data_IF_518799697370
#
_entry.id   IF_518799697370
#
_cell.length_a   1.000
_cell.length_b   1.000
_cell.length_c   1.000
_cell.angle_alpha   90.00
_cell.angle_beta   90.00
_cell.angle_gamma   90.00
#
_symmetry.space_group_name_H-M   'P 1'
#
loop_
_entity.id
_entity.type
_entity.pdbx_description
1 polymer ?
#
# COMPACT_ATOMS: atom_id res chain seq x y z
N UNK A 1 29.52 0.98 2.08
CA UNK A 1 29.39 2.05 2.86
C UNK A 1 28.63 1.24 4.24
N UNK A 2 28.80 1.84 5.38
CA UNK A 2 28.65 1.49 6.42
C UNK A 2 27.41 2.37 7.03
N UNK A 3 26.49 2.46 7.44
CA UNK A 3 25.34 3.30 8.25
C UNK A 3 24.18 1.89 9.80
N UNK A 4 24.03 3.23 10.39
CA UNK A 4 23.42 2.61 11.62
C UNK A 4 22.06 1.47 11.29
N UNK A 5 21.37 2.25 9.82
CA UNK A 5 20.07 1.62 9.43
C UNK A 5 20.37 1.33 7.74
N UNK A 6 19.95 -0.09 7.47
CA UNK A 6 20.17 -0.40 6.22
C UNK A 6 18.61 -0.51 5.69
N UNK A 7 18.16 -0.26 4.87
CA UNK A 7 16.40 -0.06 4.82
C UNK A 7 16.51 -1.10 2.72
N UNK A 8 16.30 -2.20 2.90
CA UNK A 8 16.05 -3.13 1.62
C UNK A 8 14.76 -2.83 1.06
N UNK A 9 14.93 -2.30 -0.05
CA UNK A 9 13.89 -1.71 -0.51
C UNK A 9 12.97 0.03 -1.06
N UNK A 10 13.32 0.77 -2.22
CA UNK A 10 13.17 2.25 -1.82
C UNK A 10 11.75 1.98 -2.30
N UNK A 11 10.47 1.27 -1.95
CA UNK A 11 9.06 1.66 -1.83
C UNK A 11 8.46 3.10 -0.76
N UNK A 12 7.56 3.12 -0.57
CA UNK A 12 7.39 3.76 -0.14
C UNK A 12 7.29 3.51 1.69
N UNK A 13 7.32 2.32 2.02
CA UNK A 13 7.58 1.60 3.16
C UNK A 13 8.79 2.11 3.60
N UNK A 14 9.83 1.74 2.52
CA UNK A 14 11.06 2.36 2.90
C UNK A 14 11.39 3.66 2.83
N UNK A 15 10.88 4.11 2.17
CA UNK A 15 11.10 5.52 1.64
C UNK A 15 10.43 6.73 3.18
N UNK A 16 9.42 6.54 4.20
CA UNK A 16 8.71 6.55 5.27
C UNK A 16 9.39 6.18 6.34
N UNK A 17 9.82 5.19 6.48
CA UNK A 17 10.93 4.85 7.46
C UNK A 17 12.32 5.25 7.20
N UNK A 18 13.00 5.79 5.99
CA UNK A 18 14.13 6.75 5.73
C UNK A 18 13.66 7.75 6.58
N UNK A 19 12.88 8.52 6.01
CA UNK A 19 12.57 9.95 6.39
C UNK A 19 12.20 9.74 7.96
N UNK A 20 11.22 8.79 8.74
CA UNK A 20 11.68 8.73 10.26
C UNK A 20 12.90 8.69 10.78
N UNK A 21 13.70 7.51 10.23
CA UNK A 21 14.99 7.77 11.31
C UNK A 21 15.83 8.88 10.51
N UNK A 22 16.13 9.12 9.46
CA UNK A 22 16.66 10.20 9.20
C UNK A 22 16.58 11.64 9.99
N UNK A 23 15.38 12.11 10.31
CA UNK A 23 14.52 13.21 10.81
C UNK A 23 14.81 13.18 12.65
N UNK A 24 15.13 11.55 13.02
CA UNK A 24 15.90 11.46 14.40
C UNK A 24 17.23 11.26 14.30
N UNK A 25 18.29 11.94 13.22
CA UNK A 25 19.88 11.90 13.51
C UNK A 25 20.13 10.40 12.84
N UNK A 26 19.45 9.31 12.99
CA UNK A 26 20.08 7.70 12.24
C UNK A 26 20.57 8.32 11.04
N UNK A 27 21.74 7.46 10.60
CA UNK A 27 22.63 6.98 9.92
C UNK A 27 21.95 6.25 9.05
N UNK A 28 20.88 6.36 7.35
CA UNK A 28 20.44 5.54 7.21
C UNK A 28 20.96 4.79 5.55
N UNK A 29 20.81 3.90 4.83
CA UNK A 29 21.41 3.82 3.76
C UNK A 29 20.07 2.51 3.09
N UNK A 30 19.44 3.09 1.74
CA UNK A 30 18.41 2.46 1.17
C UNK A 30 19.09 2.32 0.07
N UNK A 31 18.73 0.62 -0.43
CA UNK A 31 19.29 0.35 -1.24
C UNK A 31 18.00 -0.67 -1.94
N UNK A 32 17.86 -0.26 -3.73
CA UNK A 32 16.65 0.04 -4.19
C UNK A 32 17.07 -0.83 -5.20
N UNK A 33 16.51 -2.53 -5.51
CA UNK A 33 16.81 -3.13 -6.58
C UNK A 33 16.15 -2.38 -8.01
N UNK A 34 15.70 -1.67 -8.29
CA UNK A 34 15.11 -1.10 -9.71
C UNK A 34 16.39 0.39 -9.91
N UNK A 35 16.37 0.72 -11.33
CA UNK A 35 17.15 2.02 -11.24
C UNK A 35 15.94 3.34 -11.00
N UNK A 36 14.60 3.26 -10.40
CA UNK A 36 14.25 3.98 -9.95
C UNK A 36 13.48 3.58 -8.36
N UNK A 37 13.14 4.90 -7.79
CA UNK A 37 13.18 4.73 -6.24
C UNK A 37 11.13 4.46 -6.71
N UNK A 38 10.70 3.44 -5.93
CA UNK A 38 8.98 3.56 -6.17
C UNK A 38 8.58 2.84 -7.31
N UNK A 39 9.36 2.10 -7.98
CA UNK A 39 9.43 1.38 -9.08
C UNK A 39 8.62 0.07 -8.80
N UNK A 40 8.37 -0.81 -7.73
CA UNK A 40 7.04 -1.24 -7.33
C UNK A 40 5.85 -1.58 -7.00
N UNK A 41 5.06 -1.73 -6.42
CA UNK A 41 3.63 -2.01 -6.06
C UNK A 41 3.34 -0.54 -5.60
N UNK A 42 4.30 0.79 -4.89
CA UNK A 42 4.01 1.86 -4.95
C UNK A 42 3.49 2.93 -5.13
N UNK A 43 3.94 3.02 -6.87
CA UNK A 43 3.21 3.84 -7.51
C UNK A 43 2.45 3.40 -8.32
N UNK A 44 2.23 1.94 -8.31
CA UNK A 44 0.89 0.73 -9.17
C UNK A 44 -0.17 0.96 -9.17
N UNK A 45 -0.24 1.84 -7.43
CA UNK A 45 -1.93 1.43 -7.29
C UNK A 45 -3.01 2.38 -7.64
N UNK A 46 -3.97 2.45 -6.90
CA UNK A 46 -5.36 3.51 -7.21
C UNK A 46 -5.17 4.27 -5.38
N UNK A 47 -4.37 4.53 -4.99
CA UNK A 47 -4.26 5.41 -3.98
C UNK A 47 -4.99 5.92 -2.99
N UNK A 48 -5.77 4.30 -2.53
CA UNK A 48 -6.72 4.27 -1.33
C UNK A 48 -6.20 4.51 -0.28
N UNK A 49 -6.67 5.56 0.84
CA UNK A 49 -6.31 5.41 2.30
C UNK A 49 -7.41 5.20 2.86
N UNK A 50 -7.80 4.03 3.44
CA UNK A 50 -8.73 3.16 3.93
C UNK A 50 -8.41 2.55 5.09
N UNK A 51 -9.89 2.60 5.66
CA UNK A 51 -10.16 2.10 7.21
C UNK A 51 -11.22 0.94 6.74
N UNK A 52 -12.25 1.32 6.02
CA UNK A 52 -12.88 0.72 5.45
C UNK A 52 -12.91 -0.93 4.90
N UNK A 53 -12.71 -1.65 5.87
CA UNK A 53 -12.90 -3.21 5.22
C UNK A 53 -11.88 -3.63 5.21
N UNK A 54 -11.25 -3.01 6.14
CA UNK A 54 -9.40 -3.52 6.46
C UNK A 54 -9.77 -5.53 7.45
N UNK A 55 -8.39 -5.96 7.76
CA UNK A 55 -8.41 -6.68 9.08
C UNK A 55 -8.38 -5.97 10.10
N UNK A 56 -9.20 -6.52 11.10
CA UNK A 56 -8.89 -5.91 12.14
C UNK A 56 -7.62 -5.54 12.84
N UNK A 57 -6.94 -6.74 12.74
CA UNK A 57 -5.31 -6.54 13.09
C UNK A 57 -4.26 -5.86 12.41
N UNK A 58 -4.96 -5.04 11.26
CA UNK A 58 -4.07 -3.72 10.55
C UNK A 58 -4.97 -2.46 11.09
N UNK A 59 -6.25 -2.41 11.52
CA UNK A 59 -6.54 -0.97 11.46
C UNK A 59 -6.01 0.19 12.84
N UNK A 60 -5.67 -0.13 13.46
CA UNK A 60 -4.68 0.53 14.76
C UNK A 60 -3.73 1.55 13.38
N UNK A 61 -2.88 0.77 12.53
CA UNK A 61 -2.11 1.42 11.78
C UNK A 61 -2.73 2.11 10.85
N UNK A 62 -3.62 2.12 10.18
CA UNK A 62 -4.54 2.77 9.23
C UNK A 62 -4.93 3.95 9.94
N UNK A 63 -5.67 3.60 11.11
CA UNK A 63 -6.52 4.50 11.82
C UNK A 63 -5.57 5.32 12.12
N UNK A 64 -4.20 5.53 12.75
CA UNK A 64 -3.39 6.26 13.32
C UNK A 64 -3.08 7.09 12.00
N UNK A 65 -2.86 6.11 10.90
CA UNK A 65 -2.18 6.93 9.34
C UNK A 65 -3.52 8.45 9.57
N UNK A 66 -4.61 8.16 9.50
CA UNK A 66 -5.45 8.94 8.70
C UNK A 66 -5.79 9.69 9.93
N UNK A 67 -5.88 10.05 10.93
CA UNK A 67 -5.92 10.75 12.66
C UNK A 67 -4.44 11.58 12.84
N UNK A 68 -3.44 11.03 11.99
CA UNK A 68 -2.36 11.67 13.15
C UNK A 68 -0.98 11.87 12.10
N UNK A 69 -1.41 11.67 10.64
CA UNK A 69 -0.56 12.07 9.75
C UNK A 69 -0.63 12.37 7.99
N UNK A 70 -1.33 11.26 7.67
CA UNK A 70 -2.00 12.07 6.27
C UNK A 70 -2.67 13.40 6.76
N UNK A 71 -3.35 14.04 7.41
CA UNK A 71 -4.13 15.47 7.40
C UNK A 71 -2.53 16.16 7.00
N UNK A 72 -2.01 16.13 7.47
CA UNK A 72 -0.45 17.05 7.82
C UNK A 72 0.83 16.52 6.71
N UNK A 73 0.44 15.74 5.93
CA UNK A 73 1.38 15.00 4.96
C UNK A 73 2.80 15.40 3.72
N UNK A 74 1.51 16.85 3.77
CA UNK A 74 2.18 17.18 2.16
C UNK A 74 2.79 18.23 2.87
N UNK A 75 2.33 18.86 3.91
CA UNK A 75 3.34 20.17 4.54
C UNK A 75 4.72 19.36 5.26
N UNK A 76 4.76 18.05 6.28
CA UNK A 76 5.59 17.24 6.58
C UNK A 76 6.77 17.15 5.80
N UNK A 77 6.24 16.90 3.92
CA UNK A 77 7.06 16.20 2.87
C UNK A 77 7.36 17.52 2.23
N UNK A 78 7.13 18.75 2.63
CA UNK A 78 7.20 19.86 1.29
C UNK A 78 7.03 19.52 -0.06
N UNK A 79 5.35 18.60 0.00
CA UNK A 79 5.08 18.08 -1.30
C UNK A 79 3.83 17.89 -1.50
N UNK A 80 2.84 18.42 -2.38
CA UNK A 80 1.52 18.14 -2.34
C UNK A 80 1.03 16.83 -2.77
N UNK A 81 0.82 15.78 -1.88
CA UNK A 81 0.53 14.55 -1.79
C UNK A 81 -0.91 14.35 -2.38
N UNK A 82 -1.73 15.46 -2.75
CA UNK A 82 -3.34 15.10 -3.43
C UNK A 82 -3.72 14.22 -2.56
N UNK A 83 -3.62 14.27 -1.06
CA UNK A 83 -4.48 13.83 0.11
C UNK A 83 -6.02 14.38 0.41
N UNK A 84 -7.16 13.65 -0.50
CA UNK A 84 -8.81 14.16 -0.30
C UNK A 84 -9.42 12.82 0.73
N UNK A 85 -9.41 13.56 2.21
CA UNK A 85 -10.67 13.02 2.83
C UNK A 85 -12.20 13.02 2.55
N UNK A 86 -12.74 12.72 1.70
CA UNK A 86 -13.89 12.96 1.12
C UNK A 86 -14.95 11.61 0.78
N UNK A 87 -14.40 10.70 1.92
CA UNK A 87 -14.89 9.45 2.55
C UNK A 87 -14.81 8.25 0.80
N UNK A 88 -14.96 6.96 1.70
CA UNK A 88 -14.76 5.91 0.55
C UNK A 88 -16.12 5.11 0.73
N UNK A 89 -17.33 4.82 -0.81
CA UNK A 89 -18.31 4.12 -1.27
C UNK A 89 -17.81 2.91 -1.70
N UNK A 90 -18.48 1.98 -0.87
CA UNK A 90 -18.34 0.62 -1.24
C UNK A 90 -19.62 -0.11 -2.33
N UNK A 91 -19.48 -0.20 -3.37
CA UNK A 91 -21.08 -0.54 -4.17
C UNK A 91 -21.36 -1.71 -4.24
N UNK A 92 -23.05 -1.87 -4.24
CA UNK A 92 -23.37 -2.78 -4.05
C UNK A 92 -24.54 -2.76 -4.78
N UNK A 93 -25.03 -4.17 -5.48
CA UNK A 93 -26.05 -4.12 -6.63
C UNK A 93 -26.73 -5.20 -6.18
N UNK A 94 -26.78 -5.98 -5.51
CA UNK A 94 -27.45 -7.51 -5.54
C UNK A 94 -28.06 -7.39 -3.84
N UNK A 95 -28.84 -8.19 -3.27
CA UNK A 95 -28.36 -8.81 -1.83
C UNK A 95 -27.31 -9.83 -1.47
N UNK A 96 -26.61 -10.44 -2.38
CA UNK A 96 -25.37 -11.08 -1.43
C UNK A 96 -24.54 -9.81 -1.84
N UNK A 97 -24.09 -8.63 -2.24
CA UNK A 97 -23.39 -7.60 -2.02
C UNK A 97 -23.69 -7.43 -0.63
N UNK A 98 -25.14 -6.70 -0.30
CA UNK A 98 -25.25 -6.52 0.88
C UNK A 98 -25.37 -7.15 1.97
N UNK A 99 -24.90 -8.27 2.10
CA UNK A 99 -24.30 -9.30 2.93
C UNK A 99 -23.23 -9.29 2.95
N UNK A 100 -22.36 -9.14 2.28
CA UNK A 100 -20.73 -8.88 2.35
C UNK A 100 -20.58 -7.32 3.17
N UNK A 101 -21.20 -6.35 2.21
CA UNK A 101 -20.89 -5.15 2.83
C UNK A 101 -21.11 -4.96 3.81
N UNK A 102 -22.48 -5.74 4.62
CA UNK A 102 -22.73 -5.20 5.84
C UNK A 102 -21.51 -6.49 7.15
N UNK A 103 -21.38 -7.40 6.69
CA UNK A 103 -20.08 -7.54 7.20
C UNK A 103 -19.24 -7.42 7.38
N UNK A 104 -18.64 -6.46 6.27
CA UNK A 104 -17.37 -6.08 6.49
C UNK A 104 -17.61 -4.54 7.71
N UNK A 105 -19.04 -4.01 6.94
CA UNK A 105 -19.00 -2.60 7.97
C UNK A 105 -19.29 -3.01 8.74
N UNK A 106 -20.00 -3.98 9.82
CA UNK A 106 -20.14 -4.47 10.90
C UNK A 106 -18.97 -4.70 11.65
N UNK A 107 -17.73 -5.27 10.71
CA UNK A 107 -16.57 -5.53 11.70
C UNK A 107 -16.02 -4.30 12.15
N UNK A 108 -15.64 -3.68 10.70
CA UNK A 108 -15.26 -2.07 11.28
C UNK A 108 -15.84 -1.55 12.15
N UNK A 109 -16.72 -1.43 12.26
CA UNK A 109 -17.68 -0.67 13.43
C UNK A 109 -17.04 -1.00 14.44
N UNK A 110 -17.23 -2.31 14.72
CA UNK A 110 -16.95 -2.56 15.84
C UNK A 110 -15.65 -2.28 16.76
N UNK A 111 -14.65 -1.97 15.58
CA UNK A 111 -13.27 -1.32 15.80
C UNK A 111 -13.27 0.12 15.89
N UNK A 112 -14.23 0.71 15.93
CA UNK A 112 -14.36 2.34 15.90
C UNK A 112 -14.09 2.98 15.31
N UNK A 113 -14.32 2.50 13.54
CA UNK A 113 -14.38 2.75 12.06
C UNK A 113 -15.53 3.74 12.47
N UNK A 114 -15.68 4.49 11.92
CA UNK A 114 -17.34 5.00 11.51
C UNK A 114 -17.45 5.05 9.73
N UNK A 115 -18.20 3.71 9.73
CA UNK A 115 -18.84 3.03 8.81
C UNK A 115 -20.14 2.43 9.20
N UNK A 116 -21.06 2.70 8.03
CA UNK A 116 -22.26 2.08 7.89
C UNK A 116 -23.22 2.23 6.77
N UNK A 117 -24.08 0.99 6.62
CA UNK A 117 -24.38 1.07 5.49
C UNK A 117 -25.87 2.03 5.26
N UNK A 118 -25.69 1.70 3.97
CA UNK A 118 -26.56 3.39 3.33
C UNK A 118 -27.32 2.51 1.98
N UNK A 119 -28.74 3.50 1.45
CA UNK A 119 -29.27 2.52 0.55
C UNK A 119 -28.64 3.51 -0.49
N UNK A 120 -29.02 2.82 -2.10
CA UNK A 120 -28.54 3.41 -2.93
C UNK A 120 -29.14 4.95 -2.82
N UNK A 121 -30.60 5.00 -3.08
CA UNK A 121 -30.93 6.57 -2.73
C UNK A 121 -29.73 7.21 -2.07
N UNK A 122 -29.54 7.03 -0.38
CA UNK A 122 -28.58 7.45 0.35
C UNK A 122 -27.65 7.49 -0.83
N UNK A 123 -26.44 6.69 -1.15
CA UNK A 123 -25.10 6.47 -1.58
C UNK A 123 -25.25 7.92 -3.06
N UNK A 124 -26.29 7.70 -4.23
CA UNK A 124 -26.82 8.53 -4.96
C UNK A 124 -26.87 10.64 -4.87
N UNK A 125 -27.51 10.42 -3.34
CA UNK A 125 -27.10 11.71 -2.86
C UNK A 125 -25.45 11.93 -2.43
N UNK A 126 -25.06 11.10 -1.90
CA UNK A 126 -23.19 11.86 -1.89
C UNK A 126 -22.81 11.58 -3.20
N UNK A 127 -23.18 10.67 -4.08
CA UNK A 127 -22.38 11.06 -5.39
C UNK A 127 -23.51 10.77 -6.76
N UNK A 128 -24.23 11.55 -7.08
CA UNK A 128 -25.21 12.05 -8.19
C UNK A 128 -24.80 11.62 -9.80
N UNK A 129 -23.64 10.57 -9.91
CA UNK A 129 -23.17 10.11 -11.19
C UNK A 129 -23.42 8.23 -10.97
N UNK A 130 -24.24 8.00 -9.79
CA UNK A 130 -24.32 6.84 -9.59
C UNK A 130 -25.68 6.31 -9.93
N UNK A 131 -25.57 5.28 -10.92
CA UNK A 131 -26.66 4.61 -11.21
C UNK A 131 -28.00 3.83 -10.76
N UNK A 132 -28.61 3.37 -10.78
CA UNK A 132 -29.81 2.84 -10.14
C UNK A 132 -29.34 1.77 -10.13
N UNK A 133 -28.84 0.97 -11.11
CA UNK A 133 -28.50 -0.23 -10.60
C UNK A 133 -27.50 -0.26 -8.68
N UNK A 134 -27.15 0.64 -8.39
CA UNK A 134 -26.52 0.59 -6.82
C UNK A 134 -27.84 0.76 -6.02
N UNK A 135 -28.11 -0.86 -5.18
CA UNK A 135 -29.00 -0.77 -4.52
C UNK A 135 -28.91 -0.62 -3.05
N UNK A 136 -27.35 -0.71 -2.52
CA UNK A 136 -26.90 -0.11 -1.41
C UNK A 136 -25.05 -0.16 -1.74
N UNK A 137 -24.90 0.42 -0.21
CA UNK A 137 -22.90 0.57 -0.40
C UNK A 137 -23.07 0.78 1.15
N UNK A 138 -21.74 0.64 1.39
CA UNK A 138 -21.40 0.67 2.99
C UNK A 138 -20.55 2.69 2.14
N UNK A 139 -20.71 3.23 3.69
CA UNK A 139 -20.37 4.58 3.58
C UNK A 139 -19.18 4.79 4.88
N UNK A 140 -18.01 4.97 4.28
CA UNK A 140 -17.31 5.64 5.56
C UNK A 140 -16.61 7.13 5.29
N UNK A 141 -17.30 8.23 6.33
CA UNK A 141 -16.79 9.34 5.48
C UNK A 141 -15.25 10.12 5.88
N UNK A 142 -14.63 9.49 6.85
CA UNK A 142 -13.47 9.33 7.39
C UNK A 142 -11.91 8.66 6.24
N UNK A 143 -12.74 7.85 4.88
CA UNK A 143 -11.48 7.23 4.16
C UNK A 143 -11.36 8.55 3.46
N UNK A 144 -10.42 8.15 2.13
CA UNK A 144 -9.95 8.82 1.09
C UNK A 144 -9.19 8.81 0.08
N UNK A 145 -8.42 9.69 -0.61
CA UNK A 145 -7.33 8.85 -1.46
C UNK A 145 -5.85 9.54 -1.26
N UNK A 146 -5.00 9.44 -2.10
CA UNK A 146 -3.74 10.37 -2.39
C UNK A 146 -3.18 9.87 -3.41
N UNK A 147 -2.18 10.80 -3.89
CA UNK A 147 -1.26 10.21 -5.09
C UNK A 147 -0.19 9.51 -4.33
N UNK A 148 -0.18 8.30 -5.06
CA UNK A 148 1.14 7.40 -4.06
C UNK A 148 2.14 7.57 -5.11
N UNK A 149 2.10 8.49 -6.36
CA UNK A 149 3.55 8.94 -6.97
C UNK A 149 4.23 10.22 -5.92
N UNK A 150 3.37 10.29 -5.65
CA UNK A 150 3.76 12.30 -5.01
C UNK A 150 3.85 12.04 -3.41
N UNK A 151 3.41 10.99 -2.90
CA UNK A 151 3.50 10.41 -1.35
C UNK A 151 5.24 9.97 -1.66
N UNK A 152 5.39 9.30 -2.67
CA UNK A 152 6.31 7.86 -2.44
C UNK A 152 7.77 9.14 -2.22
N UNK A 153 7.76 9.84 -3.45
CA UNK A 153 8.46 10.49 -4.03
C UNK A 153 8.93 12.11 -3.15
N UNK A 154 7.93 12.75 -2.27
CA UNK A 154 7.92 13.54 -1.25
C UNK A 154 8.75 12.82 0.16
N UNK A 155 8.13 11.88 0.36
CA UNK A 155 9.23 10.83 0.97
C UNK A 155 10.50 10.34 0.96
N UNK A 156 10.95 9.80 -0.07
CA UNK A 156 12.45 9.63 -0.88
C UNK A 156 12.83 11.45 -0.76
N UNK A 157 12.73 12.36 -1.43
CA UNK A 157 13.00 13.76 -0.98
C UNK A 157 13.25 14.37 0.38
N UNK A 158 12.41 14.17 1.30
CA UNK A 158 12.30 14.66 2.21
C UNK A 158 13.43 13.68 2.68
N UNK A 159 13.58 12.32 2.87
CA UNK A 159 14.44 11.78 3.97
C UNK A 159 16.19 11.86 3.16
N UNK A 160 16.48 12.26 1.92
CA UNK A 160 17.34 12.87 1.52
C UNK A 160 18.07 13.88 1.99
N UNK A 161 16.92 15.24 1.98
CA UNK A 161 17.16 16.17 2.37
C UNK A 161 17.40 16.29 4.06
N UNK A 162 17.42 14.95 4.80
CA UNK A 162 17.65 14.99 5.63
C UNK A 162 18.67 14.06 6.22
N UNK A 163 19.69 13.37 5.27
CA UNK A 163 21.05 13.00 4.90
C UNK A 163 20.71 11.33 5.02
N UNK A 164 19.61 10.75 4.85
CA UNK A 164 19.50 9.44 3.96
C UNK A 164 20.41 9.70 2.63
N UNK A 165 21.02 8.34 2.56
CA UNK A 165 21.97 8.00 1.17
C UNK A 165 20.56 7.05 0.62
N UNK A 166 20.62 7.07 -0.63
CA UNK A 166 19.98 6.21 -1.38
C UNK A 166 20.53 5.73 -2.33
N UNK A 167 20.95 4.11 -2.94
CA UNK A 167 21.31 3.57 -4.32
C UNK A 167 20.33 2.57 -4.90
N UNK A 168 19.78 3.52 -6.20
CA UNK A 168 19.33 2.33 -7.02
C UNK A 168 20.01 1.57 -7.89
N UNK A 169 19.51 0.71 -8.80
CA UNK A 169 20.19 -0.43 -9.50
C UNK A 169 21.25 -1.49 -8.42
N UNK A 170 21.05 -1.42 -7.25
CA UNK A 170 21.40 -2.57 -6.31
C UNK A 170 20.80 -3.24 -5.27
N UNK A 171 20.59 -4.11 -6.44
CA UNK A 171 19.41 -5.24 -5.70
C UNK A 171 19.77 -6.34 -4.79
N UNK A 172 19.63 -6.22 -3.41
CA UNK A 172 19.87 -7.20 -2.52
C UNK A 172 19.18 -8.96 -2.73
N UNK A 173 19.99 -9.54 -2.59
CA UNK A 173 20.13 -10.89 -2.82
C UNK A 173 20.10 -12.06 -1.75
N UNK A 174 21.38 -11.12 -0.68
CA UNK A 174 21.06 -12.48 0.45
C UNK A 174 21.21 -11.38 1.61
N UNK A 175 21.03 -11.95 3.37
CA UNK A 175 21.12 -11.47 4.33
C UNK A 175 22.91 -12.05 4.80
N UNK A 176 23.72 -11.15 5.57
CA UNK A 176 24.75 -12.32 6.58
C UNK A 176 24.39 -11.94 7.93
N UNK A 177 24.98 -13.11 8.51
CA UNK A 177 24.93 -12.80 10.07
C UNK A 177 26.25 -12.55 10.20
N UNK A 178 26.64 -11.52 11.27
CA UNK A 178 28.04 -11.59 11.56
C UNK A 178 27.65 -11.61 13.59
N UNK A 179 28.39 -12.77 13.86
CA UNK A 179 28.14 -12.78 15.46
C UNK A 179 26.65 -13.34 16.11
N UNK A 180 26.11 -13.61 14.99
CA UNK A 180 24.75 -14.58 14.96
C UNK A 180 23.77 -13.19 14.95
N UNK A 181 24.02 -12.03 15.02
CA UNK A 181 22.72 -10.46 14.10
C UNK A 181 23.16 -10.35 12.96
N UNK A 182 21.81 -10.14 12.13
CA UNK A 182 21.92 -9.68 10.57
C UNK A 182 22.37 -8.45 10.88
N UNK A 183 23.71 -8.23 9.89
CA UNK A 183 24.91 -7.06 9.67
C UNK A 183 25.08 -6.42 8.39
N UNK A 184 24.96 -7.80 7.50
CA UNK A 184 25.66 -7.34 5.87
C UNK A 184 24.47 -7.66 5.15
N UNK A 185 24.06 -7.14 4.29
CA UNK A 185 23.49 -6.91 2.99
C UNK A 185 24.52 -7.66 1.81
N UNK A 186 24.18 -8.08 0.85
CA UNK A 186 24.82 -8.94 -0.17
C UNK A 186 24.23 -8.49 -2.02
N UNK A 187 24.48 -7.85 -2.42
CA UNK A 187 23.77 -7.07 -4.02
C UNK A 187 24.04 -8.34 -4.77
N UNK A 188 23.43 -7.99 -5.95
CA UNK A 188 23.47 -8.98 -6.95
C UNK A 188 25.05 -8.49 -7.66
N UNK A 189 25.29 -7.02 -7.64
CA UNK A 189 26.26 -6.99 -8.45
C UNK A 189 27.67 -7.30 -7.32
N UNK A 190 27.89 -7.86 -6.38
CA UNK A 190 28.17 -8.40 -5.50
C UNK A 190 28.96 -7.53 -4.36
N UNK A 191 28.21 -6.03 -4.24
CA UNK A 191 28.41 -5.40 -2.98
C UNK A 191 28.21 -6.03 -2.07
N UNK A 192 29.12 -5.11 -0.98
CA UNK A 192 28.33 -5.87 0.72
C UNK A 192 28.34 -4.45 1.56
N UNK A 193 27.31 -4.47 1.92
CA UNK A 193 27.18 -2.95 3.01
C UNK A 193 26.84 -3.83 4.40
N UNK A 194 27.38 -2.89 5.12
CA UNK A 194 26.87 -3.22 7.17
C UNK A 194 26.07 -2.44 7.67
N UNK A 195 25.28 -2.76 8.43
CA UNK A 195 25.00 -2.07 9.31
C UNK A 195 24.44 -2.19 10.19
N UNK A 196 24.02 -1.85 11.22
CA UNK A 196 23.39 -2.20 13.37
C UNK A 196 22.18 -3.09 12.86
N UNK A 197 21.01 -2.52 12.33
CA UNK A 197 19.96 -2.81 11.60
C UNK A 197 19.54 -2.87 10.32
N UNK A 198 18.71 -4.21 10.34
CA UNK A 198 18.06 -3.93 8.90
C UNK A 198 16.84 -4.33 8.53
N UNK A 199 16.45 -3.37 7.89
CA UNK A 199 15.05 -2.93 7.35
C UNK A 199 14.76 -3.88 6.36
N UNK A 200 13.74 -5.12 6.25
CA UNK A 200 13.88 -5.96 4.99
C UNK A 200 12.41 -5.43 4.30
N UNK A 201 12.13 -4.39 3.66
CA UNK A 201 10.73 -3.91 2.96
C UNK A 201 10.87 -4.25 1.76
N UNK A 202 11.14 -4.96 0.78
CA UNK A 202 11.53 -5.14 -0.89
C UNK A 202 9.85 -5.21 -1.18
N UNK A 203 9.14 -5.42 -0.74
CA UNK A 203 7.70 -6.49 -0.86
C UNK A 203 8.13 -7.90 -0.74
N UNK A 204 7.66 -8.35 -1.95
CA UNK A 204 7.67 -9.85 -2.80
C UNK A 204 8.95 -10.55 -2.44
N UNK A 205 10.13 -9.60 -2.71
CA UNK A 205 11.46 -9.97 -2.42
C UNK A 205 12.33 -10.50 -1.30
N UNK A 206 11.08 -9.82 -0.60
CA UNK A 206 11.49 -9.81 1.40
C UNK A 206 11.40 -11.53 1.30
N UNK A 207 10.46 -12.17 0.99
CA UNK A 207 10.58 -13.57 1.37
C UNK A 207 11.26 -14.59 1.06
N UNK A 208 12.41 -14.22 -0.29
CA UNK A 208 13.60 -14.67 -0.66
C UNK A 208 14.45 -14.68 -0.23
N UNK A 209 14.93 -13.04 0.14
CA UNK A 209 15.89 -12.23 1.17
C UNK A 209 15.91 -12.84 2.63
N UNK A 210 15.37 -12.81 2.92
CA UNK A 210 14.76 -13.49 4.29
C UNK A 210 15.20 -14.97 4.91
N UNK A 211 14.64 -16.03 3.21
CA UNK A 211 15.29 -17.05 3.66
C UNK A 211 16.94 -17.71 3.41
N UNK A 212 17.62 -16.55 3.58
CA UNK A 212 18.87 -16.73 3.42
C UNK A 212 19.69 -16.54 4.85
N UNK A 213 18.39 -16.24 5.78
CA UNK A 213 19.10 -16.30 7.28
C UNK A 213 18.01 -17.37 7.46
N UNK A 214 17.38 -18.12 7.48
CA UNK A 214 16.79 -19.25 7.59
C UNK A 214 14.76 -18.30 8.11
N UNK A 215 14.57 -17.55 8.02
CA UNK A 215 13.39 -16.57 7.92
C UNK A 215 12.33 -17.34 6.98
N UNK A 216 11.56 -18.02 6.98
CA UNK A 216 10.19 -17.81 5.83
C UNK A 216 9.09 -17.24 6.53
N UNK A 217 8.37 -16.02 5.20
CA UNK A 217 7.43 -15.42 5.42
C UNK A 217 6.35 -15.98 4.09
N UNK A 218 5.30 -17.00 4.29
CA UNK A 218 4.06 -17.17 3.64
C UNK A 218 3.96 -16.31 2.51
N UNK A 219 4.49 -15.42 1.78
CA UNK A 219 3.78 -15.10 0.50
C UNK A 219 3.59 -15.19 -0.77
N UNK A 220 2.49 -14.99 -1.51
CA UNK A 220 2.24 -14.80 -3.25
C UNK A 220 2.65 -13.59 -3.69
N UNK A 221 2.72 -13.90 -4.87
CA UNK A 221 2.58 -12.80 -6.16
C UNK A 221 1.01 -12.46 -6.76
N UNK A 222 0.31 -11.57 -6.25
CA UNK A 222 -0.90 -11.15 -7.33
C UNK A 222 -0.39 -10.44 -8.12
N UNK A 223 -1.23 -10.46 -9.44
CA UNK A 223 -1.36 -9.74 -10.73
C UNK A 223 -2.58 -8.56 -10.15
N UNK A 224 -2.25 -7.19 -9.75
CA UNK A 224 -3.62 -5.92 -9.86
C UNK A 224 -2.87 -5.40 -11.78
N UNK A 225 -4.15 -5.21 -12.13
CA UNK A 225 -4.51 -3.97 -12.80
C UNK A 225 -4.54 -2.88 -12.54
N UNK A 226 -4.56 -1.97 -13.52
CA UNK A 226 -5.27 -0.44 -13.27
C UNK A 226 -4.82 0.08 -14.73
N UNK A 227 -6.23 1.29 -14.51
CA UNK A 227 -5.76 1.76 -15.96
C UNK A 227 -6.57 3.54 -15.97
N UNK A 228 -6.08 4.28 -16.97
CA UNK A 228 -6.44 5.89 -16.39
C UNK A 228 -6.95 5.77 -17.16
N UNK A 229 -7.87 6.99 -16.96
CA UNK A 229 -8.98 7.32 -18.54
C UNK A 229 -8.42 8.88 -18.93
N UNK A 230 -8.84 9.44 -19.75
CA UNK A 230 -8.53 11.30 -20.46
C UNK A 230 -9.18 11.65 -19.01
N UNK A 231 -9.08 13.26 -18.95
CA UNK A 231 -9.22 14.31 -17.83
C UNK A 231 -10.63 14.47 -18.56
N UNK A 232 -11.39 14.41 -17.47
CA UNK A 232 -13.23 15.33 -17.61
C UNK A 232 -12.94 16.31 -16.75
N UNK A 233 -13.89 17.24 -16.38
CA UNK A 233 -14.27 18.25 -15.55
C UNK A 233 -14.39 17.09 -14.27
N UNK A 234 -14.74 17.75 -13.06
CA UNK A 234 -14.62 17.56 -11.80
C UNK A 234 -16.52 16.54 -11.72
N UNK A 235 -15.98 15.81 -11.48
CA UNK A 235 -17.79 15.16 -11.20
C UNK A 235 -17.59 14.35 -9.69
N UNK A 236 -16.60 13.62 -8.83
CA UNK A 236 -16.95 13.17 -7.72
C UNK A 236 -15.96 13.43 -6.75
N UNK A 237 -15.10 13.23 -5.57
CA UNK A 237 -14.32 13.16 -4.58
C UNK A 237 -13.62 11.77 -3.68
N UNK A 238 -15.24 10.98 -3.73
CA UNK A 238 -14.53 10.06 -3.03
C UNK A 238 -13.87 8.98 -3.13
N UNK A 239 -13.27 7.96 -2.92
CA UNK A 239 -12.74 6.34 -3.07
C UNK A 239 -13.89 5.87 -3.15
N UNK A 240 -13.81 5.05 -4.51
CA UNK A 240 -14.69 3.89 -4.31
C UNK A 240 -14.24 2.70 -4.56
N UNK A 241 -15.03 1.75 -4.13
CA UNK A 241 -15.19 -0.03 -4.67
C UNK A 241 -16.42 -0.41 -5.07
N UNK A 242 -16.18 -1.98 -4.92
CA UNK A 242 -17.24 -2.38 -4.96
C UNK A 242 -17.70 -3.96 -3.90
N UNK A 243 -18.28 -4.34 -4.07
CA UNK A 243 -18.39 -5.79 -2.84
C UNK A 243 -17.64 -6.91 -3.29
N UNK A 244 -17.97 -7.09 -4.58
CA UNK A 244 -17.30 -8.01 -5.42
C UNK A 244 -15.41 -7.87 -6.14
N UNK A 245 -15.12 -6.59 -5.80
CA UNK A 245 -14.05 -6.12 -6.13
C UNK A 245 -13.49 -5.97 -7.47
N UNK A 246 -14.49 -5.85 -8.30
CA UNK A 246 -14.65 -5.73 -9.62
C UNK A 246 -13.83 -4.65 -10.17
N UNK A 247 -13.55 -3.24 -9.40
CA UNK A 247 -12.77 -2.21 -9.31
C UNK A 247 -12.77 -1.37 -8.04
N UNK A 248 -11.70 -0.61 -7.68
CA UNK A 248 -11.65 0.56 -6.77
C UNK A 248 -10.54 1.44 -7.58
N UNK A 249 -11.18 2.98 -7.25
CA UNK A 249 -10.53 3.94 -7.82
C UNK A 249 -11.19 4.85 -7.37
N UNK A 250 -10.57 6.53 -7.98
CA UNK A 250 -11.22 7.78 -7.80
C UNK A 250 -10.90 8.30 -9.11
N UNK A 251 -11.45 9.98 -9.36
CA UNK A 251 -11.15 10.66 -9.80
C UNK A 251 -10.11 11.50 -9.04
N UNK A 252 -8.88 11.87 -10.31
CA UNK A 252 -7.38 12.43 -9.88
C UNK A 252 -8.12 14.19 -9.59
N UNK A 253 -7.17 15.23 -9.33
CA UNK A 253 -6.96 16.15 -9.32
C UNK A 253 -7.08 16.85 -10.92
N UNK A 254 -6.37 16.26 -11.75
CA UNK A 254 -6.24 16.66 -12.96
C UNK A 254 -7.85 15.78 -13.68
N UNK A 255 -8.34 15.27 -13.54
CA UNK A 255 -9.80 15.23 -14.10
C UNK A 255 -9.82 13.70 -14.55
N UNK A 256 -8.92 12.92 -14.59
CA UNK A 256 -8.28 11.12 -14.65
C UNK A 256 -9.73 10.42 -13.98
N UNK A 257 -9.81 9.14 -14.58
CA UNK A 257 -10.24 8.60 -13.59
C UNK A 257 -9.28 7.21 -13.77
N UNK A 258 -8.57 6.98 -12.31
CA UNK A 258 -7.62 5.80 -12.08
C UNK A 258 -8.77 4.60 -11.17
N UNK A 259 -8.88 3.60 -11.83
CA UNK A 259 -9.24 2.26 -11.20
C UNK A 259 -8.64 1.74 -11.68
N UNK A 260 -8.43 0.56 -10.63
CA UNK A 260 -7.49 -0.57 -10.54
C UNK A 260 -8.64 -1.87 -10.15
N UNK A 261 -8.08 -2.86 -10.34
CA UNK A 261 -9.00 -3.75 -10.61
C UNK A 261 -8.01 -5.11 -9.86
N UNK A 262 -8.68 -6.91 -9.46
CA UNK A 262 -8.25 -8.30 -9.82
C UNK A 262 -8.62 -8.45 -11.08
N UNK A 263 -7.61 -8.84 -12.00
CA UNK A 263 -7.99 -9.21 -13.21
C UNK A 263 -8.34 -10.65 -13.59
N UNK A 264 -8.00 -11.54 -12.46
CA UNK A 264 -8.11 -12.95 -12.55
C UNK A 264 -7.33 -13.71 -13.14
N UNK A 265 -6.24 -13.17 -14.00
CA UNK A 265 -5.24 -13.33 -15.06
C UNK A 265 -3.78 -14.02 -14.33
N UNK A 266 -3.80 -13.95 -13.14
CA UNK A 266 -2.17 -14.61 -12.46
C UNK A 266 -2.03 -15.52 -13.43
N UNK A 267 -2.35 -16.89 -13.37
CA UNK A 267 -2.16 -18.18 -13.96
C UNK A 267 -1.71 -17.87 -15.15
N UNK A 268 -1.83 -16.81 -16.03
CA UNK A 268 -1.14 -16.49 -17.32
C UNK A 268 -0.17 -15.29 -17.17
N UNK A 269 -0.19 -15.09 -16.23
CA UNK A 269 1.21 -14.11 -15.92
C UNK A 269 2.38 -14.56 -16.37
N UNK A 270 3.32 -13.72 -17.14
CA UNK A 270 4.38 -14.15 -17.33
C UNK A 270 5.50 -13.71 -15.58
N UNK A 271 6.12 -14.79 -15.68
CA UNK A 271 7.34 -14.05 -14.71
C UNK A 271 7.96 -13.24 -14.82
N UNK A 272 8.60 -12.12 -14.35
CA UNK A 272 8.78 -11.20 -14.02
C UNK A 272 8.77 -9.72 -14.13
N UNK A 273 8.67 -9.15 -15.44
CA UNK A 273 7.90 -7.67 -15.64
C UNK A 273 5.97 -7.90 -15.51
N UNK A 274 5.61 -7.33 -14.71
CA UNK A 274 4.07 -6.88 -14.28
C UNK A 274 3.15 -6.68 -16.07
N UNK A 275 2.75 -7.45 -16.86
CA UNK A 275 1.88 -6.50 -17.87
C UNK A 275 0.61 -7.09 -17.54
N UNK A 276 0.21 -5.38 -18.08
CA UNK A 276 -1.63 -5.35 -17.98
C UNK A 276 -1.87 -5.77 -19.44
N UNK A 277 -3.37 -6.26 -19.30
CA UNK A 277 -4.12 -7.12 -20.40
C UNK A 277 -5.29 -5.86 -21.18
N UNK A 278 -5.72 -6.32 -22.23
CA UNK A 278 -6.65 -5.14 -23.18
C UNK A 278 -7.87 -6.22 -22.41
N UNK A 279 -8.04 -7.05 -21.64
CA UNK A 279 -8.97 -8.51 -21.46
C UNK A 279 -9.51 -7.69 -19.95
N UNK A 280 -8.64 -7.66 -19.09
CA UNK A 280 -8.62 -6.95 -17.82
C UNK A 280 -9.16 -5.52 -17.81
N UNK A 281 -8.48 -4.62 -18.83
CA UNK A 281 -9.14 -3.34 -19.00
C UNK A 281 -10.61 -3.23 -19.60
N UNK A 282 -10.80 -4.29 -20.42
CA UNK A 282 -12.50 -4.56 -20.81
C UNK A 282 -13.05 -4.75 -19.82
N UNK A 283 -12.66 -5.60 -18.89
CA UNK A 283 -13.84 -6.29 -17.71
C UNK A 283 -13.80 -5.36 -16.51
N UNK A 284 -12.91 -4.73 -16.40
CA UNK A 284 -12.88 -3.04 -15.37
C UNK A 284 -13.74 -2.07 -15.99
N UNK A 285 -13.70 -2.00 -17.53
CA UNK A 285 -15.09 -0.87 -17.86
C UNK A 285 -15.84 -1.22 -17.99
N UNK A 286 -16.11 -2.32 -18.18
CA UNK A 286 -17.70 -3.08 -17.67
C UNK A 286 -18.43 -3.05 -16.56
N UNK A 287 -17.68 -3.33 -15.57
CA UNK A 287 -17.57 -2.97 -13.83
C UNK A 287 -18.09 -1.19 -13.97
N UNK A 288 -17.32 -0.62 -14.14
CA UNK A 288 -17.58 0.42 -14.26
C UNK A 288 -18.68 1.46 -15.40
N UNK A 289 -18.91 0.38 -16.06
CA UNK A 289 -20.34 1.53 -17.30
C UNK A 289 -21.59 0.59 -16.08
N UNK A 290 -21.61 -0.04 -15.65
CA UNK A 290 -22.61 -1.16 -14.90
C UNK A 290 -23.06 0.15 -13.49
N UNK A 291 -21.89 0.94 -12.66
CA UNK A 291 -22.35 1.87 -11.75
C UNK A 291 -22.22 3.29 -12.19
N UNK A 292 -21.60 3.71 -13.14
CA UNK A 292 -21.22 5.27 -13.51
C UNK A 292 -21.74 5.07 -15.35
N UNK A 293 -22.78 4.96 -15.72
CA UNK A 293 -23.75 5.06 -17.11
C UNK A 293 -22.61 6.04 -17.71
N UNK A 294 -22.63 7.52 -16.96
CA UNK A 294 -21.87 8.20 -18.00
C UNK A 294 -20.11 8.14 -18.60
N UNK A 295 -20.17 7.70 -17.61
CA UNK A 295 -18.43 7.35 -18.34
C UNK A 295 -18.13 6.59 -19.28
N UNK A 296 -19.62 5.71 -19.79
CA UNK A 296 -19.19 5.10 -21.37
C UNK A 296 -18.64 5.54 -22.45
N UNK A 297 -18.24 6.77 -22.46
CA UNK A 297 -17.73 7.36 -23.38
C UNK A 297 -16.41 8.19 -23.42
N UNK A 298 -16.00 7.79 -22.26
CA UNK A 298 -14.45 8.02 -21.37
C UNK A 298 -13.55 7.13 -22.53
N UNK A 299 -12.39 7.92 -22.81
CA UNK A 299 -11.49 6.98 -23.02
C UNK A 299 -10.47 6.34 -22.32
N UNK A 300 -9.65 5.42 -22.20
CA UNK A 300 -8.87 4.61 -21.45
C UNK A 300 -7.68 5.13 -22.52
N UNK A 301 -6.63 6.06 -21.86
CA UNK A 301 -5.45 6.62 -22.31
C UNK A 301 -4.41 5.56 -21.81
N UNK A 302 -4.60 5.07 -20.65
CA UNK A 302 -3.47 3.60 -20.14
C UNK A 302 -3.74 3.14 -19.50
N UNK A 303 -2.63 1.74 -19.40
CA UNK A 303 -2.84 0.38 -18.54
C UNK A 303 -1.77 0.10 -17.99
N UNK A 304 -1.65 0.12 -16.78
CA UNK A 304 -0.52 -0.86 -16.24
C UNK A 304 -0.95 -1.75 -15.17
N UNK A 305 0.23 -2.92 -14.69
CA UNK A 305 0.00 -3.66 -13.89
C UNK A 305 1.00 -3.50 -13.20
N UNK A 306 0.71 -4.40 -11.77
CA UNK A 306 1.68 -4.14 -10.30
C UNK A 306 1.65 -5.94 -9.90
N UNK A 307 2.78 -6.04 -9.34
CA UNK A 307 2.86 -6.97 -8.32
C UNK A 307 2.53 -7.04 -6.42
N UNK A 308 1.50 -7.40 -6.26
CA UNK A 308 0.97 -7.52 -5.03
C UNK A 308 2.16 -8.33 -4.03
N UNK A 309 2.45 -8.09 -2.76
CA UNK A 309 2.74 -9.21 -1.77
C UNK A 309 1.91 -9.42 -0.62
N UNK A 310 1.24 -10.27 -1.38
CA UNK A 310 -0.41 -11.32 -0.51
C UNK A 310 0.52 -12.21 0.42
N UNK A 311 0.50 -11.50 1.88
CA UNK A 311 0.35 -12.28 3.09
C UNK A 311 -0.59 -14.01 3.03
N UNK A 312 -0.20 -14.81 3.76
CA UNK A 312 -0.97 -16.22 2.88
C UNK A 312 -2.26 -15.62 4.50
N UNK A 313 -2.47 -15.33 5.16
CA UNK A 313 -3.45 -14.80 6.19
C UNK A 313 -4.00 -13.59 5.52
N UNK A 314 -3.57 -12.46 4.95
CA UNK A 314 -3.68 -11.25 4.01
C UNK A 314 -3.61 -9.90 4.99
N UNK A 315 -2.39 -10.23 6.22
CA UNK A 315 -2.18 -9.45 7.18
C UNK A 315 -0.87 -9.42 6.88
N UNK A 316 0.15 -7.69 6.60
CA UNK A 316 1.13 -7.69 7.11
C UNK A 316 1.97 -7.94 7.98
N UNK A 317 3.33 -8.47 7.68
CA UNK A 317 4.60 -8.74 8.81
C UNK A 317 5.03 -7.61 9.15
N UNK A 318 5.31 -7.08 10.03
CA UNK A 318 5.83 -5.80 11.00
C UNK A 318 5.89 -6.16 11.94
N UNK A 319 7.37 -6.88 12.17
CA UNK A 319 8.20 -7.19 13.33
C UNK A 319 9.97 -6.93 13.02
N UNK A 320 10.24 -7.11 14.61
CA UNK A 320 11.49 -7.84 14.87
C UNK A 320 11.72 -9.20 14.84
N UNK A 321 12.64 -9.87 14.33
CA UNK A 321 12.94 -11.60 14.11
C UNK A 321 13.42 -11.56 15.42
N UNK A 322 13.16 -12.14 16.55
CA UNK A 322 14.10 -12.74 17.50
C UNK A 322 15.11 -13.41 17.09
N UNK A 323 15.35 -14.45 16.31
CA UNK A 323 16.28 -15.36 15.89
C UNK A 323 17.50 -15.00 14.98
N UNK A 324 16.75 -13.85 14.69
CA UNK A 324 17.85 -12.80 14.04
C UNK A 324 17.82 -11.16 14.49
N UNK A 325 18.48 -11.37 15.61
CA UNK A 325 18.79 -9.77 16.40
C UNK A 325 19.34 -9.09 15.00
N UNK A 326 19.00 -7.71 15.13
CA UNK A 326 19.06 -6.91 13.91
C UNK A 326 17.90 -6.97 12.58
N UNK A 327 17.43 -7.52 12.86
CA UNK A 327 16.64 -7.80 11.42
C UNK A 327 15.24 -6.91 11.53
N UNK A 328 14.59 -6.39 11.17
CA UNK A 328 13.06 -5.93 11.39
C UNK A 328 12.47 -6.36 9.60
N UNK A 329 11.65 -7.23 9.76
CA UNK A 329 10.59 -7.38 8.56
C UNK A 329 8.99 -6.27 8.01
N UNK A 330 9.41 -6.06 7.24
CA UNK A 330 7.95 -5.24 6.41
C UNK A 330 7.62 -5.49 5.38
N UNK A 331 6.93 -6.66 5.15
CA UNK A 331 6.03 -6.96 4.03
C UNK A 331 5.05 -7.74 3.83
N UNK A 332 4.25 -8.27 3.33
CA UNK A 332 2.81 -8.98 2.67
C UNK A 332 2.01 -8.02 3.33
N UNK A 333 2.13 -6.59 2.25
CA UNK A 333 0.93 -5.94 2.62
C UNK A 333 -0.19 -6.06 1.84
N UNK A 334 -0.46 -7.19 1.51
CA UNK A 334 -1.73 -7.47 0.32
C UNK A 334 -2.43 -6.32 -0.41
N UNK A 335 -1.98 -5.49 -1.08
CA UNK A 335 -2.23 -4.47 -1.47
C UNK A 335 -2.91 -3.22 -0.83
N UNK A 336 -2.46 -3.55 0.51
CA UNK A 336 -3.07 -2.41 1.80
C UNK A 336 -2.12 -1.46 2.38
N UNK A 337 -0.55 -1.86 1.62
CA UNK A 337 0.57 -1.43 2.39
C UNK A 337 0.40 0.53 1.88
N UNK A 338 0.14 1.20 1.16
CA UNK A 338 -0.19 2.74 0.45
C UNK A 338 -0.97 3.28 1.78
N UNK A 339 -2.25 2.96 2.39
CA UNK A 339 -2.80 3.82 3.13
C UNK A 339 -2.21 3.71 4.05
N UNK A 340 -1.26 2.82 4.97
CA UNK A 340 -0.80 2.38 6.30
C UNK A 340 0.39 2.70 6.02
N UNK A 341 1.11 3.48 5.08
CA UNK A 341 2.38 4.06 4.82
C UNK A 341 2.89 4.61 6.28
N UNK A 342 2.13 5.69 6.19
CA UNK A 342 3.21 6.32 7.21
C UNK A 342 2.96 6.32 8.62
N UNK A 343 2.61 5.38 9.27
CA UNK A 343 2.20 4.87 10.55
C UNK A 343 3.10 3.66 10.12
N UNK A 344 3.50 2.89 9.73
CA UNK A 344 4.49 1.88 9.43
C UNK A 344 5.91 2.52 9.13
N UNK A 345 6.19 3.26 8.17
CA UNK A 345 7.46 3.97 8.52
C UNK A 345 7.41 4.85 9.63
N UNK A 346 6.57 4.93 10.66
CA UNK A 346 6.97 5.76 12.14
C UNK A 346 7.36 4.48 12.21
N UNK A 347 6.61 3.52 12.97
CA UNK A 347 6.39 2.39 13.48
C UNK A 347 8.29 1.37 13.08
N UNK A 348 8.52 1.56 12.18
CA UNK A 348 9.78 0.88 11.97
C UNK A 348 11.15 1.90 12.06
N UNK A 349 10.80 2.81 12.26
CA UNK A 349 12.12 3.69 12.70
C UNK A 349 12.14 3.64 14.15
N UNK A 350 11.19 3.47 15.13
CA UNK A 350 10.66 2.81 16.62
C UNK A 350 11.44 1.99 16.95
N UNK A 351 11.03 0.69 16.39
CA UNK A 351 11.54 -0.62 16.33
C UNK A 351 12.91 -0.75 15.83
N UNK A 352 13.42 -0.17 15.21
CA UNK A 352 15.29 0.16 14.44
C UNK A 352 15.64 1.19 16.28
N UNK A 353 14.87 2.15 16.74
CA UNK A 353 15.55 3.08 17.92
C UNK A 353 15.44 1.93 18.76
N UNK A 354 14.71 1.11 18.77
CA UNK A 354 14.50 0.49 20.12
C UNK A 354 13.71 0.92 21.42
N UNK A 355 12.32 1.88 20.61
CA UNK A 355 11.64 2.85 21.05
C UNK A 355 10.79 1.62 21.66
N UNK A 356 9.60 2.16 21.84
CA UNK A 356 7.78 1.92 22.37
C UNK A 356 7.49 2.14 21.05
N UNK A 357 6.62 1.53 20.44
CA UNK A 357 5.55 1.70 19.49
C UNK A 357 4.42 2.41 19.31
N UNK A 358 4.24 3.31 18.68
CA UNK A 358 2.92 4.02 18.57
C UNK A 358 1.61 3.28 18.46
N UNK A 359 1.65 2.02 17.76
CA UNK A 359 0.88 1.29 17.66
C UNK A 359 1.01 0.11 18.01
N UNK A 360 -0.14 -1.16 18.35
CA UNK A 360 0.60 -1.94 19.09
C UNK A 360 0.71 -2.98 17.57
N UNK A 361 1.78 -3.85 17.61
CA UNK A 361 2.19 -4.58 16.15
C UNK A 361 2.19 -6.06 16.70
N UNK A 362 1.50 -7.04 17.94
CA UNK A 362 1.53 -8.01 18.42
C UNK A 362 0.91 -9.12 17.68
N UNK A 363 -0.44 -8.40 16.99
CA UNK A 363 -1.06 -9.01 15.80
C UNK A 363 -0.52 -9.19 14.42
N UNK A 364 1.54 -8.77 14.06
CA UNK A 364 1.41 -8.50 13.06
C UNK A 364 2.99 -9.12 12.92
N UNK A 365 3.22 -9.89 14.11
CA UNK A 365 4.43 -10.38 13.75
C UNK A 365 4.48 -11.37 12.94
N UNK A 366 5.79 -11.91 12.62
CA UNK A 366 6.56 -12.96 11.31
C UNK A 366 5.99 -14.51 12.01
N UNK A 367 6.44 -14.10 13.45
CA UNK A 367 5.80 -15.79 14.16
C UNK A 367 4.64 -16.20 14.32
N UNK A 368 3.68 -15.39 14.13
CA UNK A 368 2.20 -16.24 13.90
C UNK A 368 1.80 -17.22 12.83
N UNK A 369 2.87 -17.49 12.06
CA UNK A 369 2.73 -18.67 11.00
C UNK A 369 3.20 -19.91 11.50
N UNK A 370 4.28 -19.52 13.02
CA UNK A 370 5.22 -20.81 13.07
C UNK A 370 4.04 -21.99 14.50
#
# INVERSE_FOLDING_TARGET
MNAEVIIVGGGIIGCAAAYNLAKNGISVLVLEGSENIGNGGSTRNGGGVRQSGRDPRELPLVMYSIEHIWPQLSDMLDTNVEYYQEGNLRLGSTPQHQKILTGLADSAAAHGVDVRMITGDEARRINPYLSEAVTCASWCPTDGHANPLMATMGYYKMARRLGAHFISGEKVVELRKIKGAARQVVTASGNVYEGDKIILAAGYESRFIASTVGIDVPMQQVLLETLVTEAVGPMFWQMLGTADADFYGHQTEHGSFVFGLNSGLEPYAKPGKPLSSSIAASAACRGIMHYFPDLANIKVVRTWAGWMDACADHVPVISKVEEVPGLILACGFTGHGFGISPAVGLVLSQLAMEQETAVDLSALRYDRFQ
#
